data_IF_326034330205
#
_entry.id   IF_326034330205
#
_cell.length_a   1.000
_cell.length_b   1.000
_cell.length_c   1.000
_cell.angle_alpha   90.00
_cell.angle_beta   90.00
_cell.angle_gamma   90.00
#
_symmetry.space_group_name_H-M   'P 1'
#
loop_
_entity.id
_entity.type
_entity.pdbx_description
1 polymer ?
#
# COMPACT_ATOMS: atom_id res chain seq x y z
N UNK A 1 -27.87 30.79 55.15
CA UNK A 1 -26.10 29.73 55.39
C UNK A 1 -26.22 28.78 54.43
N UNK A 2 -27.66 28.31 54.27
CA UNK A 2 -28.18 27.18 53.22
C UNK A 2 -26.94 27.35 51.54
N UNK A 3 -27.51 28.54 51.45
CA UNK A 3 -26.65 28.97 49.65
C UNK A 3 -25.95 28.97 49.69
N UNK A 4 -24.60 29.27 50.88
CA UNK A 4 -22.93 29.34 50.81
C UNK A 4 -23.21 27.73 50.87
N UNK A 5 -23.62 26.67 51.69
CA UNK A 5 -23.33 25.23 51.63
C UNK A 5 -23.59 24.53 50.29
N UNK A 6 -24.56 25.40 49.11
CA UNK A 6 -25.02 24.61 48.31
C UNK A 6 -23.62 25.01 47.06
N UNK A 7 -23.25 26.21 47.54
CA UNK A 7 -22.03 26.52 46.43
C UNK A 7 -20.99 26.71 46.96
N UNK A 8 -20.41 25.76 47.90
CA UNK A 8 -19.35 24.86 48.22
C UNK A 8 -19.61 23.64 48.03
N UNK A 9 -20.63 22.31 47.70
CA UNK A 9 -20.85 21.49 47.09
C UNK A 9 -20.45 21.56 45.72
N UNK A 10 -21.12 22.56 45.40
CA UNK A 10 -21.26 22.20 43.59
C UNK A 10 -19.65 22.96 43.28
N UNK A 11 -19.20 23.46 43.79
CA UNK A 11 -17.63 23.81 43.59
C UNK A 11 -16.69 22.65 43.65
N UNK A 12 -16.92 21.94 45.26
CA UNK A 12 -16.57 20.64 45.64
C UNK A 12 -16.64 19.60 44.26
N UNK A 13 -18.02 19.38 43.68
CA UNK A 13 -18.37 18.71 42.69
C UNK A 13 -17.39 18.66 40.94
N UNK A 14 -17.35 19.50 41.34
CA UNK A 14 -17.03 20.34 39.65
C UNK A 14 -15.58 20.36 39.72
N UNK A 15 -14.58 20.97 41.01
CA UNK A 15 -13.52 20.32 41.33
C UNK A 15 -13.22 18.59 40.95
N UNK A 16 -14.13 17.88 41.42
CA UNK A 16 -13.71 16.11 41.73
C UNK A 16 -13.97 16.26 39.88
N UNK A 17 -14.97 16.68 39.26
CA UNK A 17 -15.18 16.42 37.50
C UNK A 17 -13.96 16.97 36.73
N UNK A 18 -13.38 17.71 37.26
CA UNK A 18 -12.34 18.47 36.71
C UNK A 18 -11.04 17.43 36.79
N UNK A 19 -10.86 16.79 38.31
CA UNK A 19 -9.73 16.15 38.51
C UNK A 19 -10.25 15.04 37.94
N UNK A 20 -11.11 13.93 37.47
CA UNK A 20 -11.50 12.72 37.23
C UNK A 20 -11.42 12.77 35.63
N UNK A 21 -11.34 14.08 34.80
CA UNK A 21 -11.43 14.23 33.36
C UNK A 21 -9.48 14.31 33.16
N UNK A 22 -8.82 14.29 34.09
CA UNK A 22 -7.35 14.44 33.73
C UNK A 22 -6.99 12.98 33.98
N UNK A 23 -7.25 11.92 33.00
CA UNK A 23 -6.56 11.11 32.63
C UNK A 23 -5.47 11.23 31.33
N UNK A 24 -4.40 10.97 32.19
CA UNK A 24 -3.01 10.79 31.80
C UNK A 24 -3.27 10.31 29.96
N UNK A 25 -3.31 11.12 29.26
CA UNK A 25 -3.02 10.56 27.62
C UNK A 25 -1.78 9.89 27.59
N UNK A 26 -2.22 8.71 27.18
CA UNK A 26 -0.59 7.71 27.10
C UNK A 26 -0.41 8.54 26.00
N UNK A 27 1.16 9.20 25.76
CA UNK A 27 2.02 9.63 24.52
C UNK A 27 2.99 8.44 23.92
N UNK A 28 2.14 8.02 22.67
CA UNK A 28 2.52 6.50 22.14
C UNK A 28 4.09 7.62 21.06
N UNK A 29 5.06 6.87 21.16
CA UNK A 29 6.40 7.37 20.77
C UNK A 29 6.93 6.41 19.76
N UNK A 30 7.33 6.43 18.58
CA UNK A 30 8.07 5.86 18.13
C UNK A 30 9.48 5.21 18.68
N UNK A 31 10.07 5.57 20.19
CA UNK A 31 11.04 5.21 20.97
C UNK A 31 10.73 3.99 21.67
N UNK A 32 9.12 3.90 21.33
CA UNK A 32 8.65 2.36 22.64
C UNK A 32 8.80 1.25 21.47
N UNK A 33 8.81 1.48 20.46
CA UNK A 33 9.00 0.29 19.25
C UNK A 33 10.14 -0.21 18.82
N UNK A 34 10.68 -1.32 18.43
CA UNK A 34 11.81 -1.49 17.73
C UNK A 34 11.18 -0.73 16.11
N UNK A 35 13.17 -0.60 15.48
CA UNK A 35 13.21 0.38 14.25
C UNK A 35 11.85 -0.60 13.30
N UNK A 36 11.77 0.44 11.75
CA UNK A 36 11.12 -0.31 10.78
C UNK A 36 9.63 0.03 10.94
N UNK A 37 9.31 1.10 11.27
CA UNK A 37 8.10 1.57 11.03
C UNK A 37 7.95 2.14 9.66
N UNK A 38 6.62 1.28 8.95
CA UNK A 38 6.77 2.15 7.30
C UNK A 38 4.98 1.60 6.57
N UNK A 39 4.90 1.57 5.70
CA UNK A 39 3.74 1.63 4.88
C UNK A 39 3.85 0.33 4.08
N UNK A 40 2.59 0.01 3.64
CA UNK A 40 2.48 -1.37 2.61
C UNK A 40 1.18 -0.57 1.28
N UNK A 41 1.48 -1.13 0.00
CA UNK A 41 0.94 -1.09 -0.99
C UNK A 41 0.86 -2.84 -2.25
N UNK A 42 0.45 -2.87 -2.86
CA UNK A 42 0.31 -3.59 -3.99
C UNK A 42 0.26 -3.11 -5.43
N UNK A 43 1.23 -3.49 -6.45
CA UNK A 43 1.30 -3.47 -7.59
C UNK A 43 0.17 -2.79 -8.37
N UNK A 44 -1.02 -3.73 -8.63
CA UNK A 44 -2.45 -3.68 -9.05
C UNK A 44 -2.96 -2.91 -8.27
N UNK A 45 -3.30 -2.55 -7.32
CA UNK A 45 -4.22 -1.34 -5.87
C UNK A 45 -3.62 -0.25 -6.66
N UNK A 46 -2.10 0.23 -7.35
CA UNK A 46 -1.68 1.40 -6.90
C UNK A 46 -1.46 1.88 -8.25
N UNK A 47 -0.48 1.32 -8.89
CA UNK A 47 0.04 1.24 -10.26
C UNK A 47 -0.38 1.82 -11.51
N UNK A 48 -1.66 1.52 -11.67
CA UNK A 48 -1.86 1.63 -12.85
C UNK A 48 -1.36 1.71 -14.58
N UNK A 49 -1.35 1.89 -15.45
CA UNK A 49 -0.27 1.80 -16.45
C UNK A 49 -0.57 0.60 -16.86
N UNK A 50 -1.52 -0.06 -17.57
CA UNK A 50 -2.20 -1.18 -17.51
C UNK A 50 -1.55 -2.04 -18.52
N UNK A 51 -1.43 -1.24 -19.61
CA UNK A 51 -0.90 -1.72 -20.76
C UNK A 51 0.35 -0.67 -21.36
N UNK A 52 1.16 -0.04 -20.65
CA UNK A 52 2.07 0.95 -21.10
C UNK A 52 3.17 -0.16 -20.71
N UNK A 53 4.25 0.68 -21.62
CA UNK A 53 5.82 0.27 -21.67
C UNK A 53 5.94 -1.56 -22.06
N UNK A 54 4.78 -2.04 -22.24
CA UNK A 54 4.81 -3.34 -22.75
C UNK A 54 4.51 -4.27 -21.12
N UNK A 55 4.04 -3.94 -20.53
CA UNK A 55 3.09 -4.84 -19.67
C UNK A 55 2.00 -5.62 -19.99
N UNK A 56 2.54 -6.65 -19.65
CA UNK A 56 1.15 -7.75 -20.29
C UNK A 56 -0.21 -7.38 -19.16
N UNK A 57 -1.22 -8.02 -19.28
CA UNK A 57 -2.77 -8.46 -19.16
C UNK A 57 -2.51 -8.93 -17.99
N UNK A 58 -2.78 -8.50 -16.64
CA UNK A 58 -3.15 -9.90 -15.88
C UNK A 58 -4.17 -10.79 -15.39
N UNK A 59 -4.72 -11.53 -14.30
CA UNK A 59 -5.57 -12.51 -14.42
C UNK A 59 -6.44 -10.78 -13.87
N UNK A 60 -6.16 -9.97 -12.82
CA UNK A 60 -7.05 -8.74 -12.13
C UNK A 60 -7.65 -8.09 -13.50
N UNK A 61 -6.44 -7.43 -13.96
CA UNK A 61 -7.01 -6.86 -15.52
C UNK A 61 -8.26 -7.00 -16.44
N UNK A 62 -8.41 -8.87 -16.54
CA UNK A 62 -9.19 -9.53 -17.06
C UNK A 62 -10.25 -9.87 -15.93
N UNK A 63 -10.53 -9.81 -14.98
CA UNK A 63 -11.24 -10.20 -14.16
C UNK A 63 -12.01 -8.66 -13.68
N UNK A 64 -11.51 -7.73 -13.75
CA UNK A 64 -12.60 -6.61 -13.39
C UNK A 64 -13.47 -6.65 -14.07
N UNK A 65 -12.58 -6.66 -15.57
CA UNK A 65 -13.92 -5.97 -16.65
C UNK A 65 -15.22 -6.98 -16.43
N UNK A 66 -14.96 -8.06 -16.15
CA UNK A 66 -16.49 -8.43 -15.72
C UNK A 66 -17.43 -7.91 -15.11
N UNK A 67 -18.79 -7.63 -15.76
CA UNK A 67 -19.72 -7.64 -14.77
C UNK A 67 -20.05 -7.89 -13.74
N UNK A 68 -19.87 -7.25 -12.52
CA UNK A 68 -20.18 -7.52 -10.95
C UNK A 68 -19.57 -8.41 -10.23
N UNK A 69 -18.02 -8.22 -10.66
CA UNK A 69 -17.01 -8.48 -10.03
C UNK A 69 -16.67 -7.78 -9.40
N UNK A 70 -16.74 -6.35 -9.34
CA UNK A 70 -15.89 -5.40 -8.71
C UNK A 70 -17.33 -4.84 -8.19
N UNK A 71 -17.40 -4.10 -7.34
CA UNK A 71 -19.12 -3.59 -6.42
C UNK A 71 -19.24 -2.77 -7.37
N UNK A 72 -18.71 -1.35 -7.66
CA UNK A 72 -18.60 -0.36 -8.09
C UNK A 72 -18.85 -0.62 -9.76
N UNK A 73 -17.86 -1.46 -9.70
CA UNK A 73 -17.42 -1.60 -11.37
C UNK A 73 -16.11 -0.95 -11.95
N UNK A 74 -15.62 -0.64 -10.78
CA UNK A 74 -14.41 0.05 -11.35
C UNK A 74 -13.07 -1.19 -11.84
N UNK A 75 -12.16 -0.47 -12.22
CA UNK A 75 -11.03 -1.57 -12.70
C UNK A 75 -9.80 -1.06 -11.98
N UNK A 76 -8.34 -1.50 -12.23
CA UNK A 76 -7.01 -0.89 -11.71
C UNK A 76 -6.26 -0.38 -13.06
N UNK A 77 -6.70 -0.12 -13.93
CA UNK A 77 -6.23 0.53 -15.56
C UNK A 77 -5.51 1.80 -15.07
N UNK A 78 -6.09 2.84 -14.37
CA UNK A 78 -5.17 3.72 -13.54
C UNK A 78 -4.85 3.74 -12.25
N UNK A 79 -5.61 3.75 -11.31
CA UNK A 79 -5.69 2.89 -10.19
C UNK A 79 -5.25 4.22 -9.12
N UNK A 80 -4.14 4.45 -8.73
CA UNK A 80 -3.58 5.85 -8.00
C UNK A 80 -2.20 6.35 -8.93
N UNK A 81 -2.53 5.90 -10.08
CA UNK A 81 -1.66 6.45 -11.01
C UNK A 81 -0.23 6.66 -10.76
N UNK A 82 0.12 5.49 -9.45
CA UNK A 82 1.91 5.40 -9.16
C UNK A 82 2.79 5.20 -10.34
N UNK A 83 2.38 4.63 -11.43
CA UNK A 83 3.49 4.41 -12.05
C UNK A 83 3.55 5.48 -12.58
N UNK A 84 3.35 6.70 -13.14
CA UNK A 84 3.61 8.22 -13.18
C UNK A 84 3.91 8.62 -12.37
N UNK A 85 3.58 8.51 -10.78
CA UNK A 85 3.30 9.68 -9.93
C UNK A 85 4.58 8.48 -8.63
N UNK A 86 5.02 7.97 -8.57
CA UNK A 86 5.80 7.12 -7.27
C UNK A 86 6.65 7.95 -6.96
N UNK A 87 7.40 8.99 -7.47
CA UNK A 87 8.60 10.32 -7.17
C UNK A 87 7.43 10.73 -6.28
N UNK A 88 6.51 11.57 -6.51
CA UNK A 88 5.00 11.98 -5.72
C UNK A 88 5.14 11.68 -4.42
N UNK A 89 5.22 9.79 -4.42
CA UNK A 89 4.56 9.25 -3.63
C UNK A 89 5.70 8.57 -2.49
N UNK A 90 6.85 8.87 -2.88
CA UNK A 90 7.98 8.27 -2.16
C UNK A 90 8.43 9.72 -1.45
N UNK A 91 8.28 11.05 -1.83
CA UNK A 91 8.07 12.00 -0.78
C UNK A 91 7.12 12.37 0.20
N UNK A 92 6.14 12.15 -0.22
CA UNK A 92 5.18 11.83 1.02
C UNK A 92 5.49 10.46 2.13
N UNK A 93 6.22 9.45 1.78
CA UNK A 93 6.76 8.29 2.83
C UNK A 93 7.50 9.07 3.80
N UNK A 94 8.49 9.56 2.91
CA UNK A 94 9.71 10.46 3.57
C UNK A 94 9.40 11.41 4.28
N UNK A 95 8.28 12.49 3.88
CA UNK A 95 7.53 13.48 4.56
C UNK A 95 7.09 12.87 6.16
N UNK A 96 6.27 11.57 5.89
CA UNK A 96 5.80 10.78 7.48
C UNK A 96 7.30 10.75 8.45
N UNK A 97 8.36 10.87 7.97
CA UNK A 97 9.63 9.66 8.51
C UNK A 97 9.02 8.29 8.50
N UNK A 98 8.60 7.67 7.28
CA UNK A 98 8.61 6.39 7.49
C UNK A 98 10.02 5.75 7.05
N UNK A 99 10.62 4.55 7.35
CA UNK A 99 11.43 4.18 7.22
C UNK A 99 11.70 2.66 6.67
N UNK A 100 10.44 2.13 6.38
CA UNK A 100 10.36 1.31 5.21
C UNK A 100 8.84 1.51 4.57
N UNK A 101 9.21 0.92 3.40
CA UNK A 101 7.86 0.74 2.18
C UNK A 101 8.22 -0.65 1.81
N UNK A 102 6.87 -1.39 1.89
CA UNK A 102 6.55 -2.46 1.24
C UNK A 102 5.95 -2.38 0.23
N UNK A 103 6.55 -2.68 -0.86
CA UNK A 103 5.50 -2.96 -2.30
C UNK A 103 5.71 -4.35 -2.87
N UNK A 104 4.42 -4.32 -3.96
CA UNK A 104 4.92 -5.61 -4.72
C UNK A 104 4.93 -5.48 -6.03
N UNK A 105 6.21 -6.22 -6.98
CA UNK A 105 6.59 -5.96 -8.37
C UNK A 105 4.87 -6.65 -8.86
N UNK A 106 4.72 -6.53 -9.91
CA UNK A 106 3.69 -6.28 -10.97
C UNK A 106 4.83 -7.50 -11.47
N UNK A 107 4.38 -8.95 -11.98
CA UNK A 107 4.50 -10.08 -12.27
C UNK A 107 4.52 -10.22 -13.85
N UNK A 108 3.17 -9.23 -14.34
CA UNK A 108 3.22 -8.90 -15.57
C UNK A 108 3.73 -7.88 -16.61
N UNK A 109 4.48 -7.14 -15.45
CA UNK A 109 5.30 -5.91 -15.96
C UNK A 109 6.57 -6.29 -15.79
N UNK A 110 7.12 -7.38 -15.24
CA UNK A 110 8.26 -7.75 -15.67
C UNK A 110 8.53 -8.51 -16.86
N UNK A 111 8.03 -9.89 -16.71
CA UNK A 111 7.94 -10.86 -17.37
C UNK A 111 6.36 -10.56 -18.15
N UNK A 112 5.59 -9.85 -19.26
CA UNK A 112 4.78 -9.68 -19.65
C UNK A 112 3.93 -11.04 -19.85
N UNK A 113 4.74 -12.28 -20.53
CA UNK A 113 4.08 -13.53 -21.12
C UNK A 113 4.43 -14.32 -19.81
N UNK A 114 5.05 -14.45 -18.37
CA UNK A 114 5.65 -15.14 -17.85
C UNK A 114 6.99 -15.70 -18.44
N UNK A 115 7.44 -17.02 -17.96
CA UNK A 115 8.52 -17.92 -18.48
C UNK A 115 8.30 -17.89 -20.36
N UNK A 116 7.27 -17.82 -20.98
CA UNK A 116 7.16 -18.23 -22.53
C UNK A 116 7.54 -16.42 -23.31
N UNK A 117 7.91 -15.71 -22.68
CA UNK A 117 8.60 -14.34 -23.30
C UNK A 117 10.06 -14.37 -22.47
N UNK A 118 10.01 -12.62 -22.81
CA UNK A 118 11.78 -12.04 -22.51
C UNK A 118 11.25 -11.29 -21.34
N UNK A 119 12.51 -10.77 -20.89
CA UNK A 119 12.07 -9.72 -19.47
C UNK A 119 11.66 -8.48 -20.49
N UNK A 120 10.86 -8.27 -19.92
CA UNK A 120 10.80 -6.23 -20.48
C UNK A 120 11.56 -5.65 -19.43
N UNK A 121 12.68 -4.62 -20.04
CA UNK A 121 13.19 -3.68 -19.39
C UNK A 121 12.79 -2.49 -19.13
N UNK A 122 11.91 -2.20 -19.71
CA UNK A 122 10.72 -0.70 -18.91
C UNK A 122 10.56 -0.91 -17.78
N UNK A 123 9.86 -2.24 -17.38
CA UNK A 123 9.41 -2.73 -15.94
C UNK A 123 10.67 -2.75 -15.41
N UNK A 124 11.72 -2.98 -15.30
CA UNK A 124 13.01 -3.44 -14.69
C UNK A 124 13.38 -1.53 -14.62
N UNK A 125 13.33 -1.11 -15.41
CA UNK A 125 13.81 0.17 -15.17
C UNK A 125 12.97 0.89 -13.64
N UNK A 126 11.36 1.04 -14.12
CA UNK A 126 10.77 1.61 -13.61
C UNK A 126 10.49 0.64 -12.25
N UNK A 127 10.91 -0.10 -11.49
CA UNK A 127 11.08 -0.68 -10.02
C UNK A 127 12.49 -0.40 -9.65
N UNK A 128 13.24 -0.20 -10.34
CA UNK A 128 14.81 -0.33 -10.28
C UNK A 128 15.06 1.57 -9.69
N UNK A 129 13.94 2.37 -10.97
CA UNK A 129 14.24 3.70 -10.18
C UNK A 129 13.50 3.91 -8.92
N UNK A 130 12.04 3.11 -8.70
CA UNK A 130 11.53 3.50 -7.24
C UNK A 130 12.86 2.66 -5.88
N UNK A 131 13.13 1.79 -6.12
CA UNK A 131 14.10 1.20 -5.21
C UNK A 131 15.13 2.02 -4.81
N UNK A 132 16.21 2.61 -5.78
CA UNK A 132 17.00 3.66 -5.82
C UNK A 132 16.42 5.18 -5.32
N UNK A 133 15.54 5.44 -5.36
CA UNK A 133 14.56 6.68 -4.68
C UNK A 133 14.49 6.68 -3.70
N UNK A 134 13.87 5.05 -2.62
CA UNK A 134 13.47 4.79 -1.84
C UNK A 134 15.34 4.61 -0.94
N UNK A 135 16.03 4.23 -1.74
CA UNK A 135 17.53 3.68 -0.93
C UNK A 135 18.10 5.48 -0.66
N UNK A 136 17.81 6.28 -1.58
CA UNK A 136 18.69 7.78 -1.55
C UNK A 136 17.90 8.70 -0.57
N UNK A 137 16.98 7.82 0.15
CA UNK A 137 16.00 8.99 1.11
C UNK A 137 16.15 8.16 2.24
N UNK A 138 16.97 7.24 2.53
CA UNK A 138 16.91 5.77 3.67
C UNK A 138 16.30 5.41 4.09
N UNK A 139 14.86 4.92 3.08
CA UNK A 139 13.97 4.02 3.26
C UNK A 139 14.24 2.67 2.99
N UNK A 140 14.05 1.80 3.79
CA UNK A 140 14.12 0.31 3.48
C UNK A 140 13.11 -0.47 2.52
N UNK A 141 13.12 -0.78 1.25
CA UNK A 141 12.36 -1.61 0.43
C UNK A 141 12.57 -2.75 0.50
N UNK A 142 11.11 -3.15 0.67
CA UNK A 142 10.42 -4.24 1.27
C UNK A 142 9.79 -5.05 0.16
N UNK A 143 10.44 -5.88 -0.55
CA UNK A 143 9.82 -6.46 -1.87
C UNK A 143 9.09 -7.64 -1.45
N UNK A 144 7.42 -7.17 -2.08
CA UNK A 144 6.68 -8.65 -2.20
C UNK A 144 6.72 -9.39 -3.84
N UNK A 145 7.10 -10.65 -3.92
CA UNK A 145 7.34 -10.89 -5.58
C UNK A 145 5.94 -11.43 -5.85
N UNK A 146 5.09 -11.70 -5.00
CA UNK A 146 3.29 -11.90 -5.60
C UNK A 146 2.71 -11.22 -4.33
N UNK A 147 1.64 -10.93 -5.38
CA UNK A 147 0.58 -9.79 -4.28
C UNK A 147 -0.81 -10.68 -5.40
N UNK A 148 -1.03 -11.83 -6.01
CA UNK A 148 -2.79 -11.74 -6.23
C UNK A 148 -2.29 -11.68 -7.63
N UNK A 149 -1.77 -10.86 -8.39
CA UNK A 149 -1.12 -10.80 -10.17
C UNK A 149 -0.13 -11.59 -10.38
N UNK A 150 -0.73 -12.15 -11.55
CA UNK A 150 0.31 -12.68 -12.63
C UNK A 150 -0.16 -12.27 -13.83
N UNK A 151 0.38 -13.02 -15.20
CA UNK A 151 0.11 -12.58 -16.46
C UNK A 151 -1.05 -13.41 -16.74
N UNK A 152 -2.11 -12.90 -17.62
CA UNK A 152 -3.34 -13.98 -17.66
C UNK A 152 -2.54 -15.11 -18.54
N UNK A 153 -1.67 -14.80 -19.72
CA UNK A 153 -1.49 -15.83 -20.67
C UNK A 153 -0.67 -16.77 -19.76
N UNK A 154 -0.93 -17.35 -18.67
CA UNK A 154 -0.26 -18.39 -17.66
C UNK A 154 -1.58 -18.99 -17.09
N UNK A 155 -2.60 -17.90 -16.90
CA UNK A 155 -4.17 -18.97 -16.58
C UNK A 155 -4.84 -19.74 -17.73
N UNK A 156 -4.98 -18.77 -18.93
CA UNK A 156 -5.08 -18.88 -20.47
C UNK A 156 -4.30 -20.14 -20.49
N UNK A 157 -3.20 -21.00 -20.70
CA UNK A 157 -2.54 -21.91 -21.48
C UNK A 157 -2.55 -22.99 -20.20
N UNK A 158 -2.34 -22.50 -19.08
CA UNK A 158 -2.45 -23.81 -17.98
C UNK A 158 -3.23 -24.11 -16.53
N UNK A 159 -3.90 -22.86 -16.72
CA UNK A 159 -5.29 -23.04 -15.66
C UNK A 159 -4.54 -22.16 -14.29
N UNK A 160 -3.56 -21.56 -14.79
CA UNK A 160 -2.62 -20.46 -13.28
C UNK A 160 -2.36 -22.02 -12.43
N UNK A 161 -2.40 -21.14 -11.05
CA UNK A 161 -1.68 -22.12 -9.71
C UNK A 161 -2.57 -23.57 -9.60
N UNK A 162 -3.42 -23.85 -10.55
CA UNK A 162 -4.14 -25.37 -10.57
C UNK A 162 -2.86 -26.45 -11.37
N UNK A 163 -2.32 -25.61 -11.90
CA UNK A 163 -0.89 -26.47 -13.09
C UNK A 163 0.34 -26.87 -12.00
N UNK A 164 1.48 -27.49 -12.27
CA UNK A 164 2.19 -27.61 -12.11
C UNK A 164 3.20 -26.78 -13.12
N UNK A 165 2.60 -26.29 -14.07
CA UNK A 165 3.46 -25.57 -15.33
C UNK A 165 3.59 -24.24 -15.03
N UNK A 166 2.94 -23.88 -13.72
CA UNK A 166 2.80 -22.09 -13.09
C UNK A 166 4.00 -21.41 -13.20
N UNK A 167 5.22 -22.29 -13.16
CA UNK A 167 6.31 -22.10 -12.39
C UNK A 167 7.69 -21.98 -14.36
#
# INVERSE_FOLDING_TARGET
MENIKIALIFVSYCLILLLSSAEAQVEIKRSDFPHGFGASTSAYQIEGGVLEDGKGLSNWDVFCRIQGNVVDGTSGDVAADHYHRYMEDIEVIHSLGLTAYRFSISWSRVLPRGRLGGVNQAGIAFYNSIIDNLLLRGIEPFVTIFHNEYPQELEDRFGGWLSPLMQ
#
